data_IF_939590391822
#
_entry.id   IF_939590391822
#
_cell.length_a   1.000
_cell.length_b   1.000
_cell.length_c   1.000
_cell.angle_alpha   90.00
_cell.angle_beta   90.00
_cell.angle_gamma   90.00
#
_symmetry.space_group_name_H-M   'P 1'
#
loop_
_entity.id
_entity.type
_entity.pdbx_description
1 polymer ?
#
# COMPACT_ATOMS: atom_id res chain seq x y z
N UNK A 1 0.86 9.02 -14.18
CA UNK A 1 2.08 8.88 -13.07
C UNK A 1 2.45 7.59 -13.68
N UNK A 2 3.87 8.06 -13.01
CA UNK A 2 4.66 6.70 -13.43
C UNK A 2 3.81 5.05 -12.96
N UNK A 3 4.31 3.99 -13.52
CA UNK A 3 3.37 2.56 -13.35
C UNK A 3 3.97 1.76 -11.98
N UNK A 4 5.22 2.51 -12.02
CA UNK A 4 6.43 1.98 -11.11
C UNK A 4 6.34 2.55 -9.83
N UNK A 5 5.95 3.91 -9.96
CA UNK A 5 5.46 4.76 -8.75
C UNK A 5 4.18 4.25 -8.17
N UNK A 6 3.26 3.79 -9.07
CA UNK A 6 1.65 3.46 -8.65
C UNK A 6 2.04 2.01 -7.62
N UNK A 7 3.09 1.23 -8.31
CA UNK A 7 3.70 -0.17 -7.73
C UNK A 7 4.09 -0.05 -6.36
N UNK A 8 4.55 0.77 -6.04
CA UNK A 8 5.21 1.21 -5.30
C UNK A 8 4.81 2.04 -3.99
N UNK A 9 3.49 2.74 -4.50
CA UNK A 9 2.80 3.50 -3.44
C UNK A 9 2.03 2.69 -2.53
N UNK A 10 1.26 1.45 -3.90
CA UNK A 10 0.45 0.48 -3.33
C UNK A 10 0.43 -0.63 -2.58
N UNK A 11 2.20 -0.76 -2.88
CA UNK A 11 3.15 -1.91 -1.76
C UNK A 11 3.30 -1.40 -0.05
N UNK A 12 3.41 0.19 -0.45
CA UNK A 12 3.41 0.80 1.44
C UNK A 12 2.19 1.11 1.81
N UNK A 13 1.34 0.88 0.95
CA UNK A 13 -0.34 1.32 1.75
C UNK A 13 -0.72 -0.61 1.74
N UNK A 14 -0.54 -1.14 1.44
CA UNK A 14 -0.54 -2.77 1.60
C UNK A 14 0.11 -3.46 3.20
N UNK A 15 1.68 -3.30 2.97
CA UNK A 15 2.62 -2.89 4.10
C UNK A 15 1.81 -2.25 5.21
N UNK A 16 1.40 -0.84 5.44
CA UNK A 16 0.92 -0.61 6.54
C UNK A 16 -0.51 -0.27 6.65
N UNK A 17 -1.58 -1.54 6.05
CA UNK A 17 -2.77 -1.94 6.28
C UNK A 17 -2.06 -3.16 7.50
N UNK A 18 -1.32 -4.08 6.79
CA UNK A 18 -0.90 -5.15 7.64
C UNK A 18 -0.53 -5.10 8.83
N UNK A 19 0.63 -3.77 9.41
CA UNK A 19 0.57 -3.61 10.16
C UNK A 19 -0.30 -2.99 11.25
N UNK A 20 -1.37 -2.03 10.76
CA UNK A 20 -1.83 -1.74 11.70
C UNK A 20 -2.97 -2.56 12.27
N UNK A 21 -3.08 -3.73 11.13
CA UNK A 21 -3.86 -5.12 12.13
C UNK A 21 -3.09 -6.02 13.06
N UNK A 22 -2.08 -6.27 12.26
CA UNK A 22 -0.73 -6.66 13.56
C UNK A 22 -0.91 -6.01 14.95
N UNK A 23 -0.54 -4.88 14.75
CA UNK A 23 -1.25 -3.82 16.10
C UNK A 23 -2.44 -4.03 16.49
N UNK A 24 -3.50 -4.10 16.24
CA UNK A 24 -4.38 -4.68 16.78
C UNK A 24 -4.84 -5.84 17.09
N UNK A 25 -4.00 -7.29 16.67
CA UNK A 25 -3.96 -8.46 16.92
C UNK A 25 -3.54 -8.39 18.56
N UNK A 26 -2.03 -7.52 18.42
CA UNK A 26 -1.53 -8.20 19.78
C UNK A 26 -1.92 -7.15 20.98
N UNK A 27 -2.91 -6.03 20.94
CA UNK A 27 -3.59 -5.49 21.39
C UNK A 27 -4.82 -6.02 22.22
N UNK A 28 -5.60 -7.06 21.93
CA UNK A 28 -6.65 -7.50 21.44
C UNK A 28 -6.23 -9.19 21.75
N UNK A 29 -6.52 -9.98 22.95
CA UNK A 29 -6.13 -11.51 22.97
C UNK A 29 -8.00 -12.19 22.36
N UNK A 30 -8.67 -11.59 21.94
CA UNK A 30 -10.11 -11.98 21.55
C UNK A 30 -10.20 -11.31 19.96
N UNK A 31 -9.37 -10.96 19.29
CA UNK A 31 -9.01 -10.28 18.12
C UNK A 31 -9.66 -11.08 16.78
N UNK A 32 -10.59 -10.63 16.13
CA UNK A 32 -11.42 -11.28 15.43
C UNK A 32 -11.16 -9.97 13.91
N UNK A 33 -10.43 -10.97 12.91
CA UNK A 33 -10.56 -9.83 11.89
C UNK A 33 -11.44 -9.68 10.59
N UNK A 34 -12.51 -11.13 11.11
CA UNK A 34 -13.63 -10.14 10.29
C UNK A 34 -14.26 -8.91 10.56
N UNK A 35 -14.71 -8.70 12.42
CA UNK A 35 -14.98 -7.63 13.08
C UNK A 35 -14.18 -6.27 12.92
N UNK A 36 -12.87 -6.26 12.85
CA UNK A 36 -12.01 -5.79 12.75
C UNK A 36 -11.81 -5.12 10.92
N UNK A 37 -12.08 -5.91 9.80
CA UNK A 37 -12.60 -5.76 8.49
C UNK A 37 -13.87 -4.86 8.83
N UNK A 38 -15.15 -4.96 9.48
CA UNK A 38 -16.39 -4.86 9.54
C UNK A 38 -16.38 -3.36 9.83
N UNK A 39 -15.08 -2.91 10.82
CA UNK A 39 -14.90 -1.54 11.62
C UNK A 39 -14.18 -0.87 10.35
N UNK A 40 -13.51 -1.29 9.51
CA UNK A 40 -12.46 -0.77 8.79
C UNK A 40 -12.69 0.65 7.76
N UNK A 41 -12.44 1.68 8.47
CA UNK A 41 -13.21 3.10 7.88
C UNK A 41 -12.27 3.90 6.94
N UNK A 42 -13.12 4.25 6.10
CA UNK A 42 -12.50 5.64 5.24
C UNK A 42 -11.20 6.10 6.15
N UNK A 43 -11.45 6.92 6.97
CA UNK A 43 -10.30 7.86 8.17
C UNK A 43 -9.29 6.83 8.18
N UNK A 44 -9.16 5.67 8.20
CA UNK A 44 -8.31 4.31 8.14
C UNK A 44 -7.78 4.49 7.00
N UNK A 45 -8.31 4.32 5.94
CA UNK A 45 -7.77 3.88 4.40
C UNK A 45 -6.72 5.50 4.64
N UNK A 46 -7.17 6.45 4.76
CA UNK A 46 -6.63 7.93 4.47
C UNK A 46 -5.58 7.91 5.57
N UNK A 47 -5.49 7.52 6.94
CA UNK A 47 -4.09 7.04 7.29
C UNK A 47 -3.40 6.68 6.85
N UNK A 48 -3.46 5.33 6.15
CA UNK A 48 -2.54 4.49 5.49
C UNK A 48 -2.20 5.14 3.92
N UNK A 49 -3.08 6.41 3.41
CA UNK A 49 -2.78 6.97 2.22
C UNK A 49 -1.45 7.66 2.64
N UNK A 50 -1.67 9.10 3.72
CA UNK A 50 -0.81 9.55 4.53
C UNK A 50 0.56 9.00 4.50
N UNK A 51 0.63 7.90 5.42
CA UNK A 51 1.85 7.30 5.78
C UNK A 51 2.37 6.66 4.63
N UNK A 52 1.61 6.30 3.21
CA UNK A 52 2.46 5.61 2.48
C UNK A 52 3.22 6.71 1.37
N UNK A 53 2.86 7.69 1.67
CA UNK A 53 3.06 9.19 0.79
C UNK A 53 4.27 9.72 1.54
N UNK A 54 3.88 9.72 3.07
CA UNK A 54 5.18 10.27 3.28
C UNK A 54 6.43 9.34 3.15
N UNK A 55 6.25 8.30 3.25
CA UNK A 55 7.40 6.88 3.00
C UNK A 55 8.00 6.79 1.53
N UNK A 56 7.36 7.09 0.60
CA UNK A 56 7.59 7.45 -0.70
C UNK A 56 8.89 8.53 -0.29
N UNK A 57 8.84 9.17 0.45
CA UNK A 57 9.66 11.13 0.82
C UNK A 57 9.19 11.70 -0.66
N UNK A 58 9.52 12.89 -0.25
CA UNK A 58 8.97 13.67 -1.01
C UNK A 58 9.90 13.77 -2.64
N UNK A 59 11.22 13.59 -2.51
CA UNK A 59 11.76 13.97 -3.43
C UNK A 59 11.67 12.83 -4.52
N UNK A 60 11.46 10.95 -4.23
CA UNK A 60 10.83 10.31 -5.01
C UNK A 60 9.83 10.86 -6.00
N UNK A 61 8.45 11.43 -4.60
CA UNK A 61 7.40 11.89 -5.39
C UNK A 61 7.86 13.28 -6.68
N UNK A 62 8.82 13.86 -6.32
CA UNK A 62 9.22 15.44 -6.52
C UNK A 62 10.21 15.22 -8.02
N UNK A 63 10.83 14.15 -8.25
CA UNK A 63 11.66 13.54 -9.35
C UNK A 63 10.50 13.35 -10.21
N UNK A 64 9.45 12.76 -10.11
CA UNK A 64 8.14 12.59 -11.02
C UNK A 64 7.14 13.48 -11.62
N UNK A 65 7.21 14.47 -11.05
CA UNK A 65 7.30 16.38 -11.57
C UNK A 65 8.08 16.69 -12.24
N UNK A 66 9.48 16.29 -12.95
CA UNK A 66 9.89 16.94 -13.55
C UNK A 66 9.99 16.98 -15.23
N UNK A 67 9.11 15.61 -15.61
CA UNK A 67 8.31 16.21 -16.89
C UNK A 67 6.83 17.09 -17.13
N UNK A 68 6.23 16.94 -15.46
CA UNK A 68 5.69 18.52 -15.81
C UNK A 68 5.54 19.35 -15.62
N UNK A 69 6.83 20.26 -14.57
CA UNK A 69 7.36 21.08 -14.12
C UNK A 69 8.82 20.96 -13.89
N UNK A 70 9.77 21.22 -14.69
CA UNK A 70 11.24 20.60 -14.55
C UNK A 70 11.97 22.15 -13.91
N UNK A 71 11.40 23.13 -14.23
CA UNK A 71 12.04 24.40 -12.83
C UNK A 71 11.63 23.95 -11.22
N UNK A 72 10.73 23.34 -11.20
CA UNK A 72 10.10 22.85 -9.86
C UNK A 72 11.05 22.16 -8.79
N UNK A 73 11.19 21.18 -10.00
CA UNK A 73 12.34 19.59 -9.59
C UNK A 73 14.07 20.17 -8.85
N UNK A 74 14.10 19.74 -7.87
CA UNK A 74 15.65 19.64 -7.39
C UNK A 74 16.13 18.58 -7.97
N UNK A 75 17.58 18.25 -8.24
CA UNK A 75 18.08 17.37 -8.74
C UNK A 75 18.60 16.71 -7.57
N UNK A 76 17.56 16.05 -7.07
CA UNK A 76 17.81 15.35 -6.04
C UNK A 76 17.75 13.33 -6.62
N UNK A 77 18.92 12.71 -6.29
CA UNK A 77 18.64 10.97 -6.38
C UNK A 77 17.60 10.86 -5.37
N UNK A 78 16.72 10.24 -5.77
CA UNK A 78 15.83 9.64 -4.52
C UNK A 78 16.03 8.01 -4.79
N UNK A 79 15.10 8.00 -3.81
CA UNK A 79 15.02 6.01 -3.40
C UNK A 79 14.50 5.68 -4.91
N UNK A 80 14.87 4.63 -5.35
CA UNK A 80 14.08 3.52 -6.67
C UNK A 80 13.09 3.49 -6.33
N UNK A 81 11.39 3.40 -7.04
CA UNK A 81 10.19 3.14 -6.77
C UNK A 81 10.46 1.33 -6.42
N UNK A 82 11.36 0.85 -7.60
CA UNK A 82 11.30 -0.77 -7.26
C UNK A 82 12.08 -0.79 -5.91
N UNK A 83 13.05 -0.57 -5.66
CA UNK A 83 13.89 -0.53 -4.28
C UNK A 83 12.60 -0.62 -2.80
N UNK A 84 11.60 0.74 -3.11
CA UNK A 84 10.75 0.50 -1.96
C UNK A 84 9.71 -0.25 -2.35
N UNK A 85 9.15 -0.42 -3.52
CA UNK A 85 8.12 -1.46 -3.46
C UNK A 85 9.11 -2.80 -3.09
N UNK A 86 9.94 -3.42 -3.47
CA UNK A 86 10.28 -4.80 -2.88
C UNK A 86 10.51 -4.75 -1.50
N UNK A 87 10.97 -3.80 -0.91
CA UNK A 87 11.33 -3.47 0.25
C UNK A 87 10.30 -4.00 1.46
N UNK A 88 8.31 -3.14 1.02
CA UNK A 88 7.15 -3.11 1.70
C UNK A 88 6.80 -4.18 1.21
N UNK A 89 6.93 -4.90 0.41
CA UNK A 89 6.18 -6.45 0.13
C UNK A 89 7.29 -7.36 0.69
N UNK A 90 8.63 -7.71 1.23
CA UNK A 90 8.70 -8.18 1.48
C UNK A 90 8.62 -8.08 2.93
N UNK A 91 8.42 -6.81 3.36
CA UNK A 91 8.09 -6.54 4.93
C UNK A 91 6.53 -6.99 5.10
N UNK A 92 5.32 -6.63 3.89
CA UNK A 92 4.08 -7.11 4.17
C UNK A 92 4.06 -8.94 4.35
N UNK A 93 4.57 -9.24 3.50
CA UNK A 93 4.56 -11.15 3.75
C UNK A 93 5.32 -11.64 5.12
N UNK A 94 6.40 -10.46 5.38
CA UNK A 94 6.52 -10.82 7.04
C UNK A 94 5.59 -10.72 7.87
N UNK A 95 4.95 -9.71 7.79
CA UNK A 95 3.19 -9.36 8.47
C UNK A 95 2.40 -10.15 8.57
N UNK A 96 1.90 -10.09 7.49
CA UNK A 96 0.97 -11.25 6.86
C UNK A 96 1.47 -12.84 7.96
N UNK A 97 2.18 -13.20 7.63
CA UNK A 97 2.52 -14.32 8.30
C UNK A 97 2.38 -14.33 10.03
N UNK A 98 2.36 -13.43 10.84
CA UNK A 98 1.74 -12.84 11.94
C UNK A 98 0.56 -13.51 12.01
N UNK A 99 -0.43 -13.11 11.18
CA UNK A 99 -1.20 -13.29 11.73
C UNK A 99 -2.09 -15.01 12.07
N UNK A 100 -1.40 -16.15 11.35
CA UNK A 100 -1.56 -17.42 11.76
C UNK A 100 -1.99 -17.92 11.43
N UNK A 101 -2.62 -18.84 11.16
CA UNK A 101 -3.47 -19.75 10.44
C UNK A 101 -3.11 -20.37 8.67
N UNK A 102 -4.41 -21.53 8.28
CA UNK A 102 -3.56 -21.77 6.91
C UNK A 102 -4.13 -20.65 5.57
N UNK A 103 -3.61 -20.26 4.66
CA UNK A 103 -3.73 -19.63 3.78
C UNK A 103 -2.37 -18.22 4.34
N UNK A 104 -2.62 -18.15 5.79
CA UNK A 104 -1.77 -16.94 6.21
C UNK A 104 0.03 -17.38 6.15
N UNK A 105 0.35 -18.47 6.79
CA UNK A 105 1.82 -18.62 7.38
C UNK A 105 2.35 -18.88 5.84
N UNK A 106 1.61 -19.50 5.06
CA UNK A 106 2.60 -19.89 3.70
C UNK A 106 2.32 -18.80 2.49
N UNK A 107 2.12 -17.64 2.74
CA UNK A 107 2.11 -16.14 2.33
C UNK A 107 3.72 -15.95 1.94
N UNK A 108 3.77 -15.79 0.28
CA UNK A 108 4.99 -15.76 -0.80
C UNK A 108 4.29 -14.34 -0.78
N UNK A 109 5.93 -13.08 -1.70
CA UNK A 109 5.95 -12.15 -2.34
C UNK A 109 5.26 -11.92 -3.16
N UNK A 110 5.15 -12.83 -4.56
CA UNK A 110 4.20 -13.27 -5.32
C UNK A 110 2.49 -13.40 -4.99
N UNK A 111 2.28 -13.78 -3.97
CA UNK A 111 0.92 -13.43 -3.72
C UNK A 111 0.42 -11.78 -2.95
N UNK A 112 1.45 -11.62 -2.13
CA UNK A 112 1.47 -9.64 -2.20
C UNK A 112 1.65 -9.18 -3.62
N UNK A 113 2.11 -9.22 -4.76
CA UNK A 113 2.69 -8.82 -5.63
C UNK A 113 1.28 -8.79 -6.56
N UNK A 114 1.01 -10.44 -6.60
CA UNK A 114 -0.19 -10.21 -7.30
C UNK A 114 -1.91 -9.41 -6.65
N UNK A 115 -1.66 -9.23 -5.32
CA UNK A 115 -2.73 -8.35 -4.78
C UNK A 115 -2.48 -7.02 -5.24
N UNK A 116 -1.20 -6.58 -5.04
CA UNK A 116 -1.01 -5.08 -5.61
C UNK A 116 -1.50 -4.72 -6.91
N UNK A 117 -1.48 -5.81 -8.01
CA UNK A 117 -1.52 -5.65 -9.25
C UNK A 117 -3.16 -5.68 -9.82
N UNK A 118 -3.70 -6.73 -9.05
CA UNK A 118 -4.96 -6.69 -8.75
C UNK A 118 -5.81 -5.12 -9.08
N UNK A 119 -6.77 -4.69 -10.24
CA UNK A 119 -7.59 -3.85 -10.06
C UNK A 119 -6.31 -2.51 -10.29
N UNK A 120 -5.30 -2.75 -11.80
CA UNK A 120 -4.16 -1.77 -12.10
C UNK A 120 -5.43 -0.94 -12.97
N UNK A 121 -6.08 -1.44 -13.68
CA UNK A 121 -6.88 -0.93 -14.63
C UNK A 121 -7.97 0.53 -13.97
N UNK A 122 -7.81 1.87 -14.72
CA UNK A 122 -8.13 3.06 -14.32
C UNK A 122 -9.75 2.40 -14.12
N UNK A 123 -10.21 3.41 -12.89
CA UNK A 123 -12.07 3.35 -12.47
C UNK A 123 -12.28 4.12 -13.63
N UNK A 124 -13.05 3.54 -14.81
CA UNK A 124 -14.09 3.84 -15.22
C UNK A 124 -15.08 4.79 -15.12
N UNK A 125 -15.79 5.67 -15.86
CA UNK A 125 -16.80 6.94 -15.19
C UNK A 125 -17.86 5.85 -14.37
N UNK A 126 -18.34 4.12 -15.58
CA UNK A 126 -19.18 3.22 -15.20
C UNK A 126 -19.14 3.06 -13.57
N UNK A 127 -17.84 2.28 -13.23
CA UNK A 127 -17.11 1.93 -12.12
C UNK A 127 -17.73 3.17 -10.91
N UNK A 128 -17.81 4.56 -11.03
CA UNK A 128 -17.51 5.28 -10.22
C UNK A 128 -19.16 5.43 -10.13
N UNK A 129 -20.04 5.60 -11.24
CA UNK A 129 -21.49 5.54 -11.55
C UNK A 129 -22.48 4.62 -10.06
N UNK A 130 -21.65 3.12 -10.54
CA UNK A 130 -21.66 1.88 -9.74
C UNK A 130 -22.01 2.60 -8.33
N UNK A 131 -20.43 3.31 -7.72
CA UNK A 131 -20.36 3.24 -6.33
C UNK A 131 -21.27 3.93 -5.81
N UNK A 132 -21.74 4.66 -6.48
CA UNK A 132 -23.03 5.44 -5.60
C UNK A 132 -24.86 5.41 -5.60
N UNK A 133 -24.59 3.99 -5.85
CA UNK A 133 -26.01 3.27 -6.02
C UNK A 133 -26.39 2.32 -4.71
#
# INVERSE_FOLDING_TARGET
MDEDLIRAFKALYTRNALQHMVEAIDSDNNFSLKEYWRGYTIAMCLQNIQKAIKEMKNETLNVNWKELWPEGVHDYKGFSPDEIHHSAVDKAVKLVKLFGGDGFTNMSTEDVNNLIETHSDPLTDEDLTEMTK
#
